data_IF_143519052957
#
_entry.id   IF_143519052957
#
_cell.length_a   1.000
_cell.length_b   1.000
_cell.length_c   1.000
_cell.angle_alpha   90.00
_cell.angle_beta   90.00
_cell.angle_gamma   90.00
#
_symmetry.space_group_name_H-M   'P 1'
#
loop_
_entity.id
_entity.type
_entity.pdbx_description
1 polymer ?
#
# COMPACT_ATOMS: atom_id res chain seq x y z
N UNK A 1 -8.03 10.17 -7.22
CA UNK A 1 -7.36 9.88 -5.83
C UNK A 1 -6.12 9.79 -6.38
N UNK A 2 -5.31 10.61 -5.31
CA UNK A 2 -3.52 9.87 -5.39
C UNK A 2 -2.59 8.96 -5.17
N UNK A 3 -3.73 7.75 -5.22
CA UNK A 3 -3.64 6.40 -4.99
C UNK A 3 -3.62 5.74 -6.19
N UNK A 4 -2.91 4.34 -6.51
CA UNK A 4 -2.59 4.09 -7.21
C UNK A 4 -3.75 3.03 -6.50
N UNK A 5 -4.19 2.28 -8.28
CA UNK A 5 -5.58 1.18 -8.07
C UNK A 5 -4.73 -0.24 -7.21
N UNK A 6 -5.50 -0.71 -5.75
CA UNK A 6 -5.47 -1.97 -5.33
C UNK A 6 -3.49 -1.90 -4.76
N UNK A 7 -3.47 -3.33 -4.48
CA UNK A 7 -2.24 -3.16 -3.91
C UNK A 7 -2.05 -4.85 -3.31
N UNK A 8 -1.50 -6.04 -3.36
CA UNK A 8 -1.46 -6.89 -2.54
C UNK A 8 -0.49 -7.24 -1.79
N UNK A 9 -0.79 -7.08 -0.42
CA UNK A 9 0.74 -7.22 0.37
C UNK A 9 -0.55 -8.24 1.72
N UNK A 10 0.77 -8.89 2.46
CA UNK A 10 0.15 -9.89 3.43
C UNK A 10 0.98 -10.39 4.55
N UNK A 11 1.09 -11.01 5.02
CA UNK A 11 2.12 -11.66 6.43
C UNK A 11 1.71 -13.17 5.77
N UNK A 12 3.06 -13.74 6.25
CA UNK A 12 3.01 -15.45 5.84
C UNK A 12 2.41 -15.86 6.72
N UNK A 13 1.34 -16.89 6.22
CA UNK A 13 0.58 -17.97 6.70
C UNK A 13 -1.00 -17.25 7.02
N UNK A 14 -1.00 -15.98 6.49
CA UNK A 14 -2.59 -15.25 6.05
C UNK A 14 -2.72 -14.72 5.18
N UNK A 15 -3.86 -15.03 4.95
CA UNK A 15 -4.03 -14.57 3.04
C UNK A 15 -5.16 -13.17 3.08
N UNK A 16 -4.74 -12.51 4.07
CA UNK A 16 -5.42 -10.95 4.43
C UNK A 16 -5.08 -10.25 5.60
N UNK A 17 -5.60 -9.47 6.09
CA UNK A 17 -5.42 -8.00 7.26
C UNK A 17 -4.51 -7.00 6.87
N UNK A 18 -4.30 -6.78 5.51
CA UNK A 18 -2.97 -5.97 5.57
C UNK A 18 -3.86 -5.35 4.19
N UNK A 19 -4.18 -4.37 4.07
CA UNK A 19 -4.43 -3.24 2.41
C UNK A 19 -3.09 -2.50 2.04
N UNK A 20 -2.84 -3.23 1.31
CA UNK A 20 -1.80 -2.43 -0.31
C UNK A 20 -2.59 -0.96 -0.28
N UNK A 21 -1.56 0.43 -0.44
CA UNK A 21 -2.03 1.36 -0.61
C UNK A 21 -0.67 1.82 -1.31
N UNK A 22 -0.41 2.29 -2.45
CA UNK A 22 0.76 2.97 -3.13
C UNK A 22 0.30 3.98 -3.42
N UNK A 23 1.64 5.18 -3.73
CA UNK A 23 1.22 6.41 -3.96
C UNK A 23 1.43 6.70 -5.49
N UNK A 24 0.66 7.80 -6.12
CA UNK A 24 0.96 7.37 -7.61
C UNK A 24 2.35 8.68 -8.06
N UNK A 25 2.53 9.41 -7.19
CA UNK A 25 3.81 10.27 -7.31
C UNK A 25 5.36 9.96 -6.50
N UNK A 26 5.21 8.44 -6.27
CA UNK A 26 6.28 8.55 -5.23
C UNK A 26 7.95 9.36 -5.25
N UNK A 27 7.87 9.75 -6.32
CA UNK A 27 9.13 10.67 -6.40
C UNK A 27 8.85 12.21 -5.83
N UNK A 28 8.27 12.70 -5.54
CA UNK A 28 7.41 13.94 -4.79
C UNK A 28 7.33 13.76 -4.11
N UNK A 29 6.52 12.78 -3.13
CA UNK A 29 6.26 11.78 -1.85
C UNK A 29 6.83 10.62 -1.66
N UNK A 30 7.72 10.88 -0.88
CA UNK A 30 9.26 9.33 -1.32
C UNK A 30 8.21 8.45 0.01
N UNK A 31 8.11 9.39 1.25
CA UNK A 31 7.82 8.57 2.41
C UNK A 31 6.26 7.91 2.44
N UNK A 32 5.63 8.34 1.19
CA UNK A 32 4.16 7.60 1.27
C UNK A 32 3.89 6.68 -0.29
N UNK A 33 5.27 6.14 -0.56
CA UNK A 33 5.45 5.32 -1.76
C UNK A 33 4.74 4.22 -1.85
N UNK A 34 4.85 3.71 -0.12
CA UNK A 34 4.17 2.70 0.50
C UNK A 34 3.49 3.08 1.46
N UNK A 35 2.03 2.87 1.67
CA UNK A 35 1.31 3.34 2.92
C UNK A 35 -0.26 2.42 3.21
N UNK A 36 0.67 0.99 3.93
CA UNK A 36 -0.05 0.29 3.88
C UNK A 36 -1.31 0.43 5.19
N UNK A 37 -2.26 -0.29 5.30
CA UNK A 37 -3.04 -0.10 6.61
C UNK A 37 -3.22 -1.70 6.96
N UNK A 38 -3.03 -1.79 8.47
CA UNK A 38 -3.53 -3.04 8.97
C UNK A 38 -4.57 -3.03 9.64
N UNK A 39 -5.33 -4.07 9.23
CA UNK A 39 -6.73 -4.53 10.03
C UNK A 39 -6.57 -5.55 11.44
#
# INVERSE_FOLDING_TARGET
THWKHGGIVGVFGYGGGVIGRYCDQPEMFPVLAHFHTMR
#
